data_IF_885955824020
#
_entry.id   IF_885955824020
#
_cell.length_a   1.000
_cell.length_b   1.000
_cell.length_c   1.000
_cell.angle_alpha   90.00
_cell.angle_beta   90.00
_cell.angle_gamma   90.00
#
_symmetry.space_group_name_H-M   'P 1'
#
loop_
_entity.id
_entity.type
_entity.pdbx_description
1 polymer ?
#
# COMPACT_ATOMS: atom_id res chain seq x y z
N UNK A 1 -4.10 -3.76 -4.60
CA UNK A 1 -4.78 -4.75 -4.70
C UNK A 1 -4.03 -6.39 -4.41
N UNK A 2 -4.15 -7.48 -4.17
CA UNK A 2 -3.43 -8.55 -3.89
C UNK A 2 -3.43 -9.50 -5.07
N UNK A 3 -2.14 -10.44 -5.26
CA UNK A 3 -1.79 -11.22 -6.10
C UNK A 3 -2.46 -12.94 -5.37
N UNK A 4 -3.24 -13.47 -6.11
CA UNK A 4 -3.86 -14.84 -5.07
C UNK A 4 -2.41 -16.01 -5.21
N UNK A 5 -1.25 -15.75 -6.30
CA UNK A 5 0.14 -16.44 -6.29
C UNK A 5 1.10 -15.22 -6.42
N UNK A 6 1.61 -15.37 -5.33
CA UNK A 6 3.16 -14.64 -5.15
C UNK A 6 3.79 -14.60 -6.45
N UNK A 7 4.33 -14.06 -7.16
CA UNK A 7 5.52 -13.62 -8.52
C UNK A 7 6.64 -13.03 -8.32
N UNK A 8 7.57 -14.14 -9.11
CA UNK A 8 9.02 -13.75 -8.82
C UNK A 8 9.15 -13.11 -9.74
N UNK A 9 10.42 -11.82 -9.72
CA UNK A 9 10.53 -10.89 -10.04
C UNK A 9 12.17 -11.14 -10.23
N UNK A 10 12.85 -11.85 -10.07
CA UNK A 10 14.41 -11.98 -9.45
C UNK A 10 14.88 -10.81 -8.65
N UNK A 11 14.46 -10.49 -7.61
CA UNK A 11 14.89 -9.41 -6.73
C UNK A 11 15.32 -10.02 -5.44
N UNK A 12 16.58 -9.90 -4.89
CA UNK A 12 16.99 -10.73 -3.57
C UNK A 12 16.43 -10.74 -2.56
N UNK A 13 15.98 -9.42 -2.05
CA UNK A 13 15.38 -9.23 -0.81
C UNK A 13 13.94 -8.96 -0.70
N UNK A 14 13.22 -9.26 -2.30
CA UNK A 14 12.01 -7.98 -2.06
C UNK A 14 11.19 -9.07 -3.08
N UNK A 15 11.70 -10.63 -3.24
CA UNK A 15 10.63 -11.38 -3.94
C UNK A 15 10.12 -12.74 -2.78
N UNK A 16 8.84 -13.30 -3.05
CA UNK A 16 7.98 -13.06 -4.30
C UNK A 16 6.93 -11.68 -3.88
N UNK A 17 6.60 -11.57 -5.09
CA UNK A 17 5.43 -10.25 -5.09
C UNK A 17 4.19 -10.33 -4.54
N UNK A 18 3.79 -9.92 -3.76
CA UNK A 18 2.21 -10.30 -3.60
C UNK A 18 1.29 -9.08 -3.20
N UNK A 19 1.63 -8.06 -2.91
CA UNK A 19 1.19 -6.69 -3.29
C UNK A 19 1.36 -6.01 -4.10
N UNK A 20 0.18 -5.63 -5.33
CA UNK A 20 0.36 -4.32 -6.30
C UNK A 20 -0.64 -3.37 -5.79
N UNK A 21 0.51 -2.36 -5.85
CA UNK A 21 -0.29 -0.97 -5.62
C UNK A 21 -0.36 -0.48 -6.73
N UNK A 22 -1.61 0.74 -7.28
CA UNK A 22 -1.52 1.40 -8.56
C UNK A 22 -1.89 2.96 -7.92
N UNK A 23 -0.97 3.84 -8.25
CA UNK A 23 -1.03 5.51 -8.02
C UNK A 23 -1.14 6.11 -9.14
N UNK A 24 -2.31 6.55 -9.38
CA UNK A 24 -2.95 7.50 -10.04
C UNK A 24 -3.50 8.91 -9.84
N UNK A 25 -3.22 9.80 -9.73
CA UNK A 25 -3.81 11.16 -9.40
C UNK A 25 -4.50 12.22 -10.60
N UNK A 26 -4.99 13.18 -10.16
CA UNK A 26 -5.59 14.31 -11.54
C UNK A 26 -4.38 15.17 -11.74
N UNK A 27 -3.37 15.09 -10.55
CA UNK A 27 -2.40 16.34 -10.78
C UNK A 27 -1.41 15.78 -10.49
N UNK A 28 -0.05 16.53 -10.19
CA UNK A 28 1.25 15.99 -9.80
C UNK A 28 1.33 16.34 -8.30
N UNK A 29 0.21 17.68 -7.73
CA UNK A 29 0.57 17.47 -6.36
C UNK A 29 0.05 16.63 -5.55
N UNK A 30 -1.14 15.97 -5.72
CA UNK A 30 -1.86 15.06 -5.07
C UNK A 30 -1.10 13.62 -5.70
N UNK A 31 -0.39 13.74 -6.75
CA UNK A 31 0.12 12.39 -6.97
C UNK A 31 1.36 12.24 -5.80
N UNK A 32 2.31 13.15 -5.73
CA UNK A 32 3.34 13.12 -5.61
C UNK A 32 3.73 13.81 -3.96
N UNK A 33 2.71 14.47 -3.38
CA UNK A 33 3.06 15.14 -1.91
C UNK A 33 1.73 13.99 -0.96
N UNK A 34 0.80 13.89 -1.67
CA UNK A 34 -0.44 13.37 -0.83
C UNK A 34 -0.10 11.71 -1.21
N UNK A 35 -0.47 11.05 -2.54
CA UNK A 35 0.00 9.57 -2.60
C UNK A 35 0.75 9.08 -2.02
N UNK A 36 1.75 9.48 -2.78
CA UNK A 36 2.99 8.73 -2.17
C UNK A 36 3.53 8.80 -0.86
N UNK A 37 3.05 9.90 0.49
CA UNK A 37 3.34 9.87 1.44
C UNK A 37 2.29 8.97 2.17
N UNK A 38 1.00 8.83 1.87
CA UNK A 38 0.02 7.51 2.29
C UNK A 38 1.05 6.03 2.26
N UNK A 39 1.39 5.53 1.10
CA UNK A 39 1.91 4.88 1.10
C UNK A 39 3.34 4.24 1.47
N UNK A 40 3.90 5.58 1.90
CA UNK A 40 5.19 5.33 2.61
C UNK A 40 4.64 5.06 4.21
N UNK A 41 3.62 6.30 4.69
CA UNK A 41 2.89 5.68 5.96
C UNK A 41 2.76 4.45 6.40
N UNK A 42 1.98 3.84 5.15
CA UNK A 42 1.66 2.18 5.22
C UNK A 42 2.69 1.25 5.45
N UNK A 43 3.72 1.76 5.15
CA UNK A 43 5.22 0.55 4.93
C UNK A 43 5.90 0.44 5.92
N UNK A 44 5.99 2.22 6.98
CA UNK A 44 6.54 1.98 7.95
C UNK A 44 6.25 1.13 9.21
N UNK A 45 4.77 0.36 9.18
CA UNK A 45 4.18 -0.71 10.13
C UNK A 45 4.58 -1.61 9.15
N UNK A 46 4.94 -3.02 9.33
CA UNK A 46 5.29 -4.16 8.44
C UNK A 46 4.14 -4.60 9.00
N UNK A 47 2.92 -5.03 10.06
CA UNK A 47 2.03 -4.83 10.12
C UNK A 47 0.64 -4.94 9.27
N UNK A 48 0.35 -3.35 8.74
CA UNK A 48 0.28 -2.58 7.86
C UNK A 48 -0.48 -3.89 6.47
N UNK A 49 1.03 -4.07 6.45
CA UNK A 49 1.32 -5.39 4.60
C UNK A 49 0.05 -6.63 5.76
N UNK A 50 0.06 -7.10 6.38
CA UNK A 50 -1.14 -8.02 6.49
C UNK A 50 -2.43 -7.49 6.91
N UNK A 51 -2.76 -6.19 7.08
CA UNK A 51 -4.37 -5.86 7.06
C UNK A 51 -4.07 -5.75 5.78
N UNK A 52 -3.23 -5.19 5.10
CA UNK A 52 -3.90 -5.11 3.37
C UNK A 52 -4.09 -6.00 2.76
N UNK A 53 -3.34 -7.51 3.49
CA UNK A 53 -3.88 -8.59 2.73
C UNK A 53 -5.38 -9.26 3.22
N UNK A 54 -5.56 -8.80 4.20
CA UNK A 54 -7.09 -9.27 4.91
C UNK A 54 -8.26 -8.36 4.08
N UNK A 55 -7.71 -7.34 3.89
CA UNK A 55 -9.16 -6.31 2.97
C UNK A 55 -9.57 -6.96 2.26
N UNK A 56 -10.94 -6.91 2.48
CA UNK A 56 -11.96 -7.74 1.10
C UNK A 56 -12.98 -6.43 0.50
N UNK A 57 -12.89 -5.52 1.07
CA UNK A 57 -13.80 -4.53 0.29
C UNK A 57 -12.87 -3.13 0.28
N UNK A 58 -13.24 -2.46 -1.06
CA UNK A 58 -12.54 -0.84 -0.84
C UNK A 58 -12.22 -0.06 -0.13
N UNK A 59 -13.56 -0.05 0.84
CA UNK A 59 -13.29 0.75 2.65
C UNK A 59 -12.10 0.14 3.02
N UNK A 60 -12.56 -1.19 3.22
CA UNK A 60 -11.27 -1.58 4.09
C UNK A 60 -9.81 -1.25 3.85
N UNK A 61 -9.42 -0.84 2.74
CA UNK A 61 -7.88 -0.42 2.16
C UNK A 61 -8.41 1.13 2.84
N UNK A 62 -9.20 1.89 2.19
CA UNK A 62 -9.46 3.45 2.61
C UNK A 62 -9.56 3.38 3.83
N UNK A 63 -9.54 3.06 4.78
CA UNK A 63 -9.47 3.05 6.38
C UNK A 63 -8.18 2.80 6.91
N UNK A 64 -7.52 2.01 6.32
CA UNK A 64 -6.04 1.44 6.82
C UNK A 64 -5.25 2.22 6.55
N UNK A 65 -5.42 3.29 5.09
CA UNK A 65 -4.77 4.14 4.80
C UNK A 65 -4.78 5.52 5.87
N UNK A 66 -6.36 5.87 5.82
CA UNK A 66 -6.45 7.06 6.66
C UNK A 66 -5.94 6.68 8.11
N UNK A 67 -5.68 5.07 8.68
CA UNK A 67 -5.62 5.16 10.16
C UNK A 67 -4.18 5.14 10.08
N UNK A 68 -3.04 4.65 9.32
CA UNK A 68 -1.77 4.94 8.92
C UNK A 68 -1.56 5.98 8.66
N UNK A 69 -2.23 7.09 7.87
CA UNK A 69 -1.57 8.23 8.03
C UNK A 69 -1.98 9.25 9.18
N UNK A 70 -3.41 8.99 9.90
CA UNK A 70 -3.46 9.77 11.32
C UNK A 70 -2.26 9.38 12.01
N UNK A 71 -2.01 8.05 12.19
CA UNK A 71 -0.86 7.68 13.05
C UNK A 71 0.39 7.79 12.99
N UNK A 72 0.85 8.45 11.96
CA UNK A 72 2.20 9.50 11.75
C UNK A 72 2.58 11.19 12.38
N UNK A 73 1.35 11.39 12.55
CA UNK A 73 0.95 13.10 12.75
C UNK A 73 0.95 13.26 14.35
#
# INVERSE_FOLDING_TARGET
MTLKTPMVFNHEDNDPVDILITLAAVDARAHQEDGIMQIVNLFEDEANFDRLRACRTEQDVLDLIDNATAAAV
#
